data_IF_516002682939
#
_entry.id   IF_516002682939
#
_cell.length_a   1.000
_cell.length_b   1.000
_cell.length_c   1.000
_cell.angle_alpha   90.00
_cell.angle_beta   90.00
_cell.angle_gamma   90.00
#
_symmetry.space_group_name_H-M   'P 1'
#
loop_
_entity.id
_entity.type
_entity.pdbx_description
1 polymer ?
#
# COMPACT_ATOMS: atom_id res chain seq x y z
N UNK A 1 2.07 6.70 17.03
CA UNK A 1 3.31 7.38 15.80
C UNK A 1 2.38 8.21 15.62
N UNK A 2 3.55 9.60 15.25
CA UNK A 2 3.30 10.41 14.30
C UNK A 2 3.49 10.15 12.95
N UNK A 3 2.63 10.05 11.86
CA UNK A 3 3.02 9.43 10.48
C UNK A 3 3.48 10.99 10.27
N UNK A 4 4.82 11.16 8.81
CA UNK A 4 5.00 12.22 8.30
C UNK A 4 4.04 12.99 7.71
N UNK A 5 4.04 14.23 7.64
CA UNK A 5 2.81 14.79 7.11
C UNK A 5 3.10 14.79 5.62
N UNK A 6 3.14 13.65 5.09
CA UNK A 6 3.22 13.86 3.59
C UNK A 6 1.75 13.83 2.74
N UNK A 7 2.03 14.95 2.10
CA UNK A 7 0.78 15.17 0.89
C UNK A 7 1.16 14.71 -0.18
N UNK A 8 0.01 14.35 -0.69
CA UNK A 8 0.21 13.54 -2.12
C UNK A 8 -0.34 14.33 -3.34
N UNK A 9 0.04 14.63 -4.34
CA UNK A 9 -0.59 15.61 -5.03
C UNK A 9 -1.19 14.37 -6.83
N UNK A 10 -2.08 14.58 -7.41
CA UNK A 10 -2.85 13.66 -8.26
C UNK A 10 -2.22 14.78 -9.37
N UNK A 11 -1.90 14.09 -10.62
CA UNK A 11 -1.49 15.32 -12.15
C UNK A 11 -2.66 14.40 -13.14
N UNK A 12 -3.41 15.56 -13.61
CA UNK A 12 -4.67 14.83 -14.53
C UNK A 12 -4.61 15.94 -15.15
N UNK A 13 -4.42 16.17 -16.63
CA UNK A 13 -4.34 16.80 -17.80
C UNK A 13 -4.14 18.49 -17.32
N UNK A 14 -2.98 18.26 -17.03
CA UNK A 14 -2.19 19.33 -16.33
C UNK A 14 -2.30 20.51 -15.31
N UNK A 15 -3.65 19.63 -14.87
CA UNK A 15 -3.65 20.05 -13.44
C UNK A 15 -3.35 19.13 -12.63
N UNK A 16 -3.20 19.78 -11.47
CA UNK A 16 -2.59 19.58 -10.06
C UNK A 16 -3.66 19.19 -8.22
N UNK A 17 -3.76 18.37 -8.23
CA UNK A 17 -4.71 18.33 -7.07
C UNK A 17 -4.37 17.90 -6.01
N UNK A 18 -4.74 18.04 -4.46
CA UNK A 18 -4.57 17.08 -3.42
C UNK A 18 -5.26 16.10 -3.41
N UNK A 19 -4.40 14.79 -2.93
CA UNK A 19 -4.94 13.90 -3.44
C UNK A 19 -4.22 12.76 -2.50
N UNK A 20 -4.51 13.86 -1.30
CA UNK A 20 -3.91 13.23 0.42
C UNK A 20 -4.59 12.88 0.85
N UNK A 21 -6.11 12.19 0.74
CA UNK A 21 -7.13 11.42 1.83
C UNK A 21 -7.40 10.30 0.52
N UNK A 22 -7.33 10.64 -0.86
CA UNK A 22 -7.82 9.59 -1.69
C UNK A 22 -6.69 8.58 -1.40
N UNK A 23 -5.29 9.12 -1.62
CA UNK A 23 -4.20 7.97 -1.19
C UNK A 23 -4.48 7.64 0.39
N UNK A 24 -4.77 7.60 1.32
CA UNK A 24 -4.55 7.94 2.07
C UNK A 24 -5.73 6.60 2.89
N UNK A 25 -7.00 6.91 2.06
CA UNK A 25 -8.35 5.49 2.50
C UNK A 25 -7.85 4.60 1.55
N UNK A 26 -6.62 4.81 0.32
CA UNK A 26 -6.60 3.28 -0.38
C UNK A 26 -5.37 2.86 0.26
N UNK A 27 -4.68 3.59 1.29
CA UNK A 27 -3.70 3.02 2.20
C UNK A 27 -4.62 1.89 2.92
N UNK A 28 -5.47 2.64 3.93
CA UNK A 28 -6.19 1.65 4.96
C UNK A 28 -6.96 0.64 4.30
N UNK A 29 -7.74 0.65 3.24
CA UNK A 29 -9.30 -0.34 2.70
C UNK A 29 -7.72 -1.22 2.42
N UNK A 30 -6.42 -1.16 1.78
CA UNK A 30 -5.40 -1.84 1.42
C UNK A 30 -4.87 -2.99 2.64
N UNK A 31 -4.72 -2.17 3.52
CA UNK A 31 -3.96 -2.85 4.65
C UNK A 31 -4.85 -3.44 5.34
N UNK A 32 -6.12 -2.99 5.39
CA UNK A 32 -7.46 -3.70 5.72
C UNK A 32 -8.04 -5.32 5.48
N UNK A 33 -7.79 -5.10 4.11
CA UNK A 33 -7.89 -6.46 2.96
C UNK A 33 -6.72 -7.38 3.30
N UNK A 34 -6.02 -6.53 3.26
CA UNK A 34 -4.41 -7.57 3.21
C UNK A 34 -4.27 -8.06 5.16
N UNK A 35 -4.79 -7.75 5.74
CA UNK A 35 -4.68 -8.12 7.46
C UNK A 35 -5.63 -9.33 7.69
N UNK A 36 -7.18 -9.53 6.57
CA UNK A 36 -7.75 -10.05 6.72
C UNK A 36 -7.86 -11.14 5.73
N UNK A 37 -6.73 -11.67 4.51
CA UNK A 37 -6.68 -12.23 3.69
C UNK A 37 -6.03 -13.46 4.18
N UNK A 38 -6.49 -14.79 3.52
CA UNK A 38 -5.42 -15.85 3.79
C UNK A 38 -4.19 -15.69 3.02
N UNK A 39 -3.22 -16.27 3.99
CA UNK A 39 -1.73 -15.54 3.48
C UNK A 39 -1.35 -16.75 2.28
N UNK A 40 -2.46 -18.10 1.54
CA UNK A 40 -2.01 -18.35 0.44
C UNK A 40 -2.77 -17.87 -0.43
N UNK A 41 -3.44 -16.45 -0.62
CA UNK A 41 -3.75 -15.27 -1.44
C UNK A 41 -2.81 -14.40 -1.30
N UNK A 42 -2.48 -13.89 0.10
CA UNK A 42 -1.14 -12.72 -0.38
C UNK A 42 -0.12 -13.77 -0.92
N UNK A 43 0.60 -14.97 -0.68
CA UNK A 43 1.61 -15.43 -1.44
C UNK A 43 1.63 -15.91 -3.08
N UNK A 44 -0.05 -15.39 -3.12
CA UNK A 44 0.10 -15.86 -4.91
C UNK A 44 0.10 -14.31 -5.65
N UNK A 45 -0.06 -12.91 -4.88
CA UNK A 45 -0.16 -11.97 -5.31
C UNK A 45 1.18 -11.62 -6.22
N UNK A 46 2.70 -11.86 -5.83
CA UNK A 46 3.87 -11.94 -6.30
C UNK A 46 3.82 -12.72 -7.73
N UNK A 47 2.98 -13.77 -7.77
CA UNK A 47 3.24 -14.55 -9.17
C UNK A 47 2.25 -14.25 -10.11
N UNK A 48 1.24 -13.24 -10.20
CA UNK A 48 0.58 -12.91 -10.61
C UNK A 48 0.53 -11.56 -10.95
N UNK A 49 1.87 -10.48 -10.92
CA UNK A 49 2.45 -9.42 -10.74
C UNK A 49 3.72 -9.75 -12.04
N UNK A 50 3.85 -8.19 -12.61
CA UNK A 50 5.45 -8.06 -13.34
C UNK A 50 6.33 -8.07 -12.62
N UNK A 51 7.56 -7.86 -13.10
CA UNK A 51 8.73 -7.58 -11.57
C UNK A 51 9.02 -6.54 -11.36
N UNK A 52 8.32 -5.47 -11.38
CA UNK A 52 8.24 -4.51 -10.49
C UNK A 52 7.45 -4.03 -10.01
N UNK A 53 6.12 -4.86 -10.08
CA UNK A 53 5.31 -5.04 -9.15
C UNK A 53 5.86 -6.17 -8.24
N UNK A 54 6.08 -6.95 -8.41
CA UNK A 54 6.51 -7.43 -7.76
C UNK A 54 7.27 -7.44 -6.20
N UNK A 55 8.36 -6.56 -7.09
CA UNK A 55 9.11 -5.60 -5.54
C UNK A 55 8.46 -5.09 -5.54
N UNK A 56 7.24 -4.24 -5.62
CA UNK A 56 6.38 -3.31 -4.73
C UNK A 56 6.03 -4.32 -3.81
N UNK A 57 5.10 -5.28 -4.67
CA UNK A 57 4.29 -6.01 -3.65
C UNK A 57 5.09 -6.55 -2.35
N UNK A 58 6.39 -7.11 -2.44
CA UNK A 58 7.09 -7.62 -1.31
C UNK A 58 7.59 -6.41 -0.48
N UNK A 59 7.51 -5.04 -1.05
CA UNK A 59 8.54 -4.32 -0.08
C UNK A 59 6.84 -4.00 0.84
N UNK A 60 5.76 -3.44 0.32
CA UNK A 60 4.48 -3.84 1.17
C UNK A 60 4.54 -4.63 2.41
N UNK A 61 4.77 -5.83 1.93
CA UNK A 61 4.28 -7.40 2.52
C UNK A 61 5.75 -7.08 3.86
N UNK A 62 6.77 -6.61 3.46
CA UNK A 62 7.53 -6.37 4.45
C UNK A 62 7.38 -5.08 5.79
N UNK A 63 7.54 -4.17 5.05
CA UNK A 63 6.74 -3.02 5.79
C UNK A 63 5.45 -3.43 6.91
N UNK A 64 4.07 -4.57 6.25
CA UNK A 64 3.06 -4.37 7.23
C UNK A 64 3.66 -5.49 8.24
N UNK A 65 4.63 -6.85 8.03
CA UNK A 65 5.27 -7.35 8.72
C UNK A 65 5.91 -6.90 9.93
N UNK A 66 6.83 -6.24 9.63
CA UNK A 66 7.28 -5.38 10.70
C UNK A 66 6.30 -4.67 11.51
N UNK A 67 5.25 -3.53 11.21
CA UNK A 67 4.04 -2.82 11.58
C UNK A 67 3.59 -3.97 12.52
N UNK A 68 3.47 -5.11 12.02
CA UNK A 68 2.33 -5.96 12.77
C UNK A 68 3.42 -6.52 14.18
N UNK A 69 4.58 -6.88 14.02
CA UNK A 69 5.61 -7.41 14.83
C UNK A 69 5.78 -5.77 15.93
N UNK A 70 5.45 -4.79 16.01
CA UNK A 70 6.09 -3.38 16.67
C UNK A 70 4.56 -3.08 17.79
N UNK A 71 3.54 -4.52 17.10
CA UNK A 71 2.03 -3.72 18.12
C UNK A 71 1.91 -5.16 18.91
#
# INVERSE_FOLDING_TARGET
>A
MVLPNVQYTAHVNNDSKDATGYVNALAYISSFLLAYSDQKDIDKLPTQSNEKETELIKGMLSGLQLHLSEN
#
